data_IF_414646722861
#
_entry.id   IF_414646722861
#
_cell.length_a   1.000
_cell.length_b   1.000
_cell.length_c   1.000
_cell.angle_alpha   90.00
_cell.angle_beta   90.00
_cell.angle_gamma   90.00
#
_symmetry.space_group_name_H-M   'P 1'
#
loop_
_entity.id
_entity.type
_entity.pdbx_description
1 polymer ?
#
# COMPACT_ATOMS: atom_id res chain seq x y z
N UNK A 1 11.46 -9.37 4.30
CA UNK A 1 10.58 -10.34 3.70
C UNK A 1 10.10 -11.95 4.55
N UNK A 2 10.90 -12.10 5.75
CA UNK A 2 10.10 -12.89 7.01
C UNK A 2 8.74 -12.63 7.39
N UNK A 3 8.34 -11.76 7.09
CA UNK A 3 6.94 -10.93 7.24
C UNK A 3 6.14 -11.74 6.22
N UNK A 4 5.97 -11.09 4.68
CA UNK A 4 5.36 -11.44 3.98
C UNK A 4 5.47 -12.72 3.45
N UNK A 5 6.31 -13.70 3.52
CA UNK A 5 6.15 -15.29 4.06
C UNK A 5 5.17 -15.63 5.12
N UNK A 6 4.98 -14.79 6.74
CA UNK A 6 4.48 -15.87 7.30
C UNK A 6 2.98 -15.22 7.09
N UNK A 7 2.81 -13.92 6.25
CA UNK A 7 1.26 -13.61 5.91
C UNK A 7 0.58 -14.88 4.89
N UNK A 8 1.49 -15.14 3.92
CA UNK A 8 1.38 -16.22 2.70
C UNK A 8 1.01 -17.29 2.87
N UNK A 9 1.74 -17.96 4.27
CA UNK A 9 1.32 -19.36 4.55
C UNK A 9 0.12 -19.32 5.54
N UNK A 10 -0.21 -18.08 5.85
CA UNK A 10 -2.03 -17.95 7.07
C UNK A 10 -2.88 -18.88 6.66
N UNK A 11 -3.37 -19.44 7.00
CA UNK A 11 -4.57 -20.46 6.81
C UNK A 11 -6.22 -20.06 5.95
N UNK A 12 -5.48 -18.14 6.46
CA UNK A 12 -7.23 -17.24 6.22
C UNK A 12 -6.68 -17.15 5.08
N UNK A 13 -5.41 -16.46 4.82
CA UNK A 13 -5.17 -16.31 3.52
C UNK A 13 -5.36 -16.78 2.44
N UNK A 14 -4.83 -18.39 2.96
CA UNK A 14 -5.19 -19.11 1.88
C UNK A 14 -6.38 -19.59 1.39
N UNK A 15 -7.43 -19.48 2.58
CA UNK A 15 -8.56 -19.59 2.10
C UNK A 15 -9.12 -19.00 1.82
N UNK A 16 -9.19 -17.59 1.64
CA UNK A 16 -9.51 -15.76 0.68
C UNK A 16 -8.35 -15.87 -0.33
N UNK A 17 -7.47 -16.12 -0.80
CA UNK A 17 -6.77 -16.41 -2.06
C UNK A 17 -7.22 -17.21 -2.82
N UNK A 18 -6.60 -18.78 -2.03
CA UNK A 18 -6.05 -19.64 -2.81
C UNK A 18 -5.05 -19.87 -3.00
N UNK A 19 -4.50 -21.27 -3.20
CA UNK A 19 -3.05 -21.90 -3.49
C UNK A 19 -2.62 -21.13 -4.43
N UNK A 20 -3.28 -21.03 -5.86
CA UNK A 20 -2.36 -20.75 -7.00
C UNK A 20 -2.01 -19.21 -6.82
N UNK A 21 -2.97 -18.25 -6.51
CA UNK A 21 -2.51 -16.38 -5.97
C UNK A 21 -1.62 -16.13 -5.23
N UNK A 22 -2.04 -17.90 -4.28
CA UNK A 22 -1.04 -17.23 -2.79
C UNK A 22 0.62 -17.57 -3.50
N UNK A 23 1.14 -18.68 -4.44
CA UNK A 23 2.01 -19.31 -5.13
C UNK A 23 2.69 -17.84 -5.33
N UNK A 24 1.73 -17.48 -6.90
CA UNK A 24 2.23 -16.59 -7.57
C UNK A 24 2.41 -15.24 -7.36
N UNK A 25 2.25 -14.33 -5.83
CA UNK A 25 2.36 -13.62 -4.57
C UNK A 25 3.67 -13.39 -4.21
N UNK A 26 3.75 -15.33 -3.75
CA UNK A 26 5.09 -15.48 -3.17
C UNK A 26 6.54 -15.42 -4.36
N UNK A 27 6.03 -16.01 -5.71
CA UNK A 27 6.74 -16.34 -6.61
C UNK A 27 7.28 -14.39 -6.74
N UNK A 28 6.48 -13.53 -7.17
CA UNK A 28 6.83 -11.95 -7.52
C UNK A 28 7.94 -11.51 -6.18
N UNK A 29 7.21 -11.87 -4.89
CA UNK A 29 7.83 -10.99 -3.75
C UNK A 29 9.63 -11.85 -4.25
N UNK A 30 9.70 -12.80 -4.43
CA UNK A 30 11.29 -13.01 -4.77
C UNK A 30 11.65 -12.73 -5.72
N UNK A 31 11.07 -12.82 -7.15
CA UNK A 31 11.46 -11.93 -8.52
C UNK A 31 12.03 -10.62 -7.99
N UNK A 32 10.97 -9.90 -7.54
CA UNK A 32 11.18 -8.46 -7.12
C UNK A 32 11.46 -7.80 -5.85
N UNK A 33 12.28 -8.75 -5.04
CA UNK A 33 12.53 -8.59 -3.76
C UNK A 33 13.89 -7.06 -3.65
N UNK A 34 14.71 -6.84 -5.01
CA UNK A 34 15.60 -5.64 -4.86
C UNK A 34 14.19 -4.51 -4.73
N UNK A 35 13.23 -4.67 -5.37
CA UNK A 35 12.29 -3.12 -5.10
C UNK A 35 11.81 -3.02 -3.64
N UNK A 36 12.26 -3.73 -2.67
CA UNK A 36 11.73 -3.23 -1.34
C UNK A 36 12.54 -2.44 -0.80
N UNK A 37 12.16 -1.28 0.23
CA UNK A 37 13.24 -0.47 0.79
C UNK A 37 13.86 -1.27 1.53
N UNK A 38 14.95 -0.69 1.48
CA UNK A 38 15.98 -1.53 2.11
C UNK A 38 16.06 -0.97 3.95
N UNK A 39 16.78 -1.75 5.06
CA UNK A 39 16.75 -1.00 6.67
C UNK A 39 17.52 0.15 6.81
N UNK A 40 18.03 1.16 5.69
CA UNK A 40 18.93 2.51 6.12
C UNK A 40 18.10 3.63 5.69
N UNK A 41 16.69 3.09 5.42
CA UNK A 41 15.81 4.23 5.55
C UNK A 41 15.23 4.76 6.91
N UNK A 42 15.06 5.46 7.12
CA UNK A 42 14.59 6.21 8.55
C UNK A 42 14.05 7.75 8.43
N UNK A 43 12.95 7.33 8.15
CA UNK A 43 11.87 8.58 7.94
C UNK A 43 10.79 8.01 9.06
N UNK A 44 9.86 9.12 9.38
CA UNK A 44 8.87 8.70 10.34
C UNK A 44 7.78 8.58 9.42
N UNK A 45 7.31 7.01 9.21
CA UNK A 45 6.31 6.50 8.51
C UNK A 45 4.98 6.71 9.45
N UNK A 46 3.96 7.22 8.85
CA UNK A 46 2.66 7.29 9.29
C UNK A 46 1.95 5.99 9.47
N UNK A 47 2.01 4.93 8.37
CA UNK A 47 1.91 3.43 8.29
C UNK A 47 0.44 3.48 7.58
N UNK A 48 -0.62 4.16 7.61
CA UNK A 48 -1.91 4.43 8.08
C UNK A 48 -2.08 5.99 7.08
N UNK A 49 -1.31 6.48 6.15
CA UNK A 49 -1.25 7.46 5.38
C UNK A 49 -2.68 7.16 4.46
N UNK A 50 -3.79 7.59 4.96
CA UNK A 50 -4.83 7.90 3.76
C UNK A 50 -5.57 9.18 3.55
N UNK A 51 -6.57 9.07 2.76
CA UNK A 51 -7.08 10.12 2.91
C UNK A 51 -8.04 10.68 3.94
N UNK A 52 -8.58 9.09 4.78
CA UNK A 52 -9.69 9.70 5.67
C UNK A 52 -9.00 10.18 7.03
N UNK A 53 -7.48 9.72 7.14
CA UNK A 53 -6.82 10.31 7.97
C UNK A 53 -6.08 11.73 8.28
N UNK A 54 -6.22 12.64 7.13
CA UNK A 54 -6.38 14.39 6.81
C UNK A 54 -7.18 15.04 7.08
N UNK A 55 -6.94 15.77 8.30
CA UNK A 55 -8.09 16.86 8.53
C UNK A 55 -7.74 17.93 7.78
N UNK A 56 -8.53 18.82 6.38
CA UNK A 56 -8.32 19.88 5.83
C UNK A 56 -9.89 20.73 6.35
N UNK A 57 -9.34 22.16 6.02
CA UNK A 57 -10.07 23.11 6.36
C UNK A 57 -9.95 24.50 5.01
N UNK A 58 -10.75 25.17 5.04
CA UNK A 58 -10.70 26.36 3.67
C UNK A 58 -10.39 27.78 4.60
N UNK A 59 -9.07 28.18 4.53
CA UNK A 59 -8.46 29.44 5.37
C UNK A 59 -8.08 30.02 4.07
N UNK A 60 -8.39 31.60 4.36
CA UNK A 60 -7.98 32.20 3.45
C UNK A 60 -8.76 32.00 1.80
N UNK A 61 -9.53 31.19 1.62
CA UNK A 61 -10.34 30.45 0.46
C UNK A 61 -9.55 29.36 0.13
N UNK A 62 -8.32 28.86 1.02
CA UNK A 62 -7.00 27.94 -0.17
C UNK A 62 -7.53 26.54 1.12
N UNK A 63 -7.71 25.51 0.44
CA UNK A 63 -7.78 24.42 0.76
C UNK A 63 -6.35 24.35 1.76
N UNK A 64 -6.11 23.77 3.29
CA UNK A 64 -5.45 23.56 4.41
C UNK A 64 -5.57 22.33 5.19
N UNK A 65 -4.15 21.39 4.65
CA UNK A 65 -3.81 20.38 6.00
C UNK A 65 -3.95 21.42 7.62
N UNK A 66 -4.95 20.50 8.27
CA UNK A 66 -5.04 21.40 9.38
C UNK A 66 -4.90 20.17 10.52
N UNK A 67 -4.33 18.57 10.12
CA UNK A 67 -4.22 17.85 11.02
C UNK A 67 -3.92 16.71 10.10
N UNK A 68 -3.10 15.66 10.64
CA UNK A 68 -3.09 13.78 10.29
C UNK A 68 -3.69 13.34 11.92
N UNK A 69 -4.34 12.32 11.54
CA UNK A 69 -4.74 11.52 12.66
C UNK A 69 -4.35 10.08 12.84
N UNK A 70 -4.29 9.61 13.98
CA UNK A 70 -3.92 7.99 13.91
C UNK A 70 -2.75 7.59 13.80
N UNK A 71 -1.68 8.12 14.69
CA UNK A 71 -0.30 8.02 14.20
C UNK A 71 0.15 6.10 15.07
N UNK A 72 -0.66 5.27 15.42
CA UNK A 72 -0.84 4.19 16.11
C UNK A 72 0.33 3.22 15.53
N UNK A 73 0.47 3.37 13.85
CA UNK A 73 1.27 2.60 13.50
C UNK A 73 2.29 2.93 13.20
N UNK A 74 2.94 4.16 13.81
CA UNK A 74 4.09 4.92 12.80
C UNK A 74 5.30 4.26 13.45
N UNK A 75 6.24 4.50 12.27
CA UNK A 75 7.67 3.67 12.57
C UNK A 75 8.60 4.21 12.05
N UNK A 76 9.86 3.63 12.12
CA UNK A 76 11.04 4.48 11.02
C UNK A 76 11.41 3.57 9.92
N UNK A 77 11.10 4.17 8.60
CA UNK A 77 11.48 3.57 7.66
C UNK A 77 11.07 4.31 6.12
N UNK A 78 10.61 3.49 5.28
CA UNK A 78 10.75 4.13 3.79
C UNK A 78 9.41 4.93 4.00
N UNK A 79 9.16 6.42 3.38
CA UNK A 79 8.29 6.87 2.64
C UNK A 79 7.61 6.26 2.39
N UNK A 80 8.02 5.57 1.14
CA UNK A 80 6.97 4.86 0.59
C UNK A 80 6.02 4.27 1.07
N UNK A 81 5.73 3.96 2.01
CA UNK A 81 4.65 3.26 2.78
C UNK A 81 3.28 3.77 2.35
N UNK A 82 3.49 5.18 2.71
CA UNK A 82 2.85 6.00 3.26
C UNK A 82 2.13 6.59 1.38
N UNK A 83 3.26 6.72 0.43
CA UNK A 83 3.09 7.08 -0.34
C UNK A 83 2.18 5.52 -1.31
N UNK A 84 2.45 4.53 -0.25
CA UNK A 84 1.57 3.37 -1.12
C UNK A 84 -0.19 2.96 -0.54
N UNK A 85 -0.01 4.14 0.84
CA UNK A 85 -1.15 3.90 1.54
C UNK A 85 -2.16 5.15 0.64
N UNK A 86 -1.58 6.04 0.29
CA UNK A 86 -2.42 6.90 -0.32
C UNK A 86 -2.75 6.63 -1.41
N UNK A 87 -1.49 6.04 -2.26
CA UNK A 87 -2.22 5.89 -3.28
C UNK A 87 -2.72 4.68 -3.97
N UNK A 88 -3.69 3.67 -2.68
CA UNK A 88 -4.04 2.18 -2.63
C UNK A 88 -5.28 2.65 -3.59
N UNK A 89 -6.09 3.44 -3.44
CA UNK A 89 -7.28 3.59 -3.95
C UNK A 89 -7.51 4.70 -5.39
N UNK A 90 -6.34 4.67 -5.80
CA UNK A 90 -5.82 6.14 -6.75
C UNK A 90 -6.89 5.58 -8.14
N UNK A 91 -6.93 4.68 -8.20
CA UNK A 91 -7.62 3.92 -9.61
C UNK A 91 -9.46 3.99 -9.61
N UNK A 92 -9.74 4.39 -8.25
CA UNK A 92 -10.95 4.61 -7.97
C UNK A 92 -11.49 5.92 -8.00
N UNK A 93 -10.17 7.03 -7.99
CA UNK A 93 -10.61 8.48 -8.15
C UNK A 93 -10.50 9.09 -8.87
N UNK A 94 -10.78 10.68 -9.21
CA UNK A 94 -10.38 11.22 -10.72
C UNK A 94 -8.72 11.34 -10.53
N UNK A 95 -8.87 11.07 -11.73
CA UNK A 95 -7.13 11.11 -12.88
C UNK A 95 -6.41 12.14 -12.17
N UNK A 96 -6.44 12.95 -11.64
CA UNK A 96 -6.39 14.43 -11.01
C UNK A 96 -5.42 13.73 -9.72
N UNK A 97 -6.21 13.03 -9.00
CA UNK A 97 -6.05 12.56 -7.69
C UNK A 97 -4.34 12.20 -7.46
N UNK A 98 -4.15 11.44 -8.22
CA UNK A 98 -2.61 10.61 -7.89
C UNK A 98 -1.15 11.92 -8.83
N UNK A 99 -1.98 12.55 -9.71
CA UNK A 99 -1.29 13.30 -10.07
C UNK A 99 -0.58 14.74 -9.46
N UNK A 100 -1.87 15.17 -8.76
CA UNK A 100 -1.94 16.13 -8.06
C UNK A 100 -0.60 15.64 -6.73
N UNK A 101 -1.06 14.35 -6.14
CA UNK A 101 -0.54 14.31 -5.03
C UNK A 101 1.03 13.90 -5.12
N UNK A 102 1.37 13.26 -6.54
CA UNK A 102 3.08 13.28 -6.97
C UNK A 102 3.53 14.28 -7.24
N UNK A 103 2.92 15.23 -7.93
CA UNK A 103 3.43 16.80 -8.20
C UNK A 103 3.73 17.45 -6.80
N UNK A 104 2.43 17.30 -5.58
CA UNK A 104 3.21 18.18 -4.82
C UNK A 104 4.09 17.42 -3.71
N UNK A 105 4.23 16.15 -3.36
CA UNK A 105 5.41 15.89 -3.46
C UNK A 105 6.49 15.57 -4.08
N UNK A 106 6.58 16.18 -5.37
CA UNK A 106 8.01 16.06 -5.69
C UNK A 106 8.75 17.54 -5.79
N UNK A 107 7.75 18.12 -4.91
CA UNK A 107 8.15 19.47 -4.73
C UNK A 107 9.70 19.36 -3.30
N UNK A 108 9.52 18.57 -2.44
CA UNK A 108 10.09 18.28 -1.20
C UNK A 108 10.86 17.02 -1.14
N UNK A 109 10.63 15.83 -2.11
CA UNK A 109 10.82 14.45 -2.10
C UNK A 109 11.13 13.92 -3.74
N UNK A 110 12.53 13.31 -3.66
CA UNK A 110 12.81 12.86 -5.04
C UNK A 110 12.57 11.74 -5.31
N UNK A 111 11.26 10.89 -5.68
CA UNK A 111 11.12 9.85 -6.05
C UNK A 111 12.04 8.96 -6.55
N UNK A 112 12.50 7.91 -6.22
CA UNK A 112 13.45 6.62 -6.38
C UNK A 112 12.83 6.38 -7.88
N UNK A 113 13.63 6.15 -8.95
CA UNK A 113 13.50 5.64 -10.54
C UNK A 113 12.19 4.51 -10.47
N UNK A 114 12.43 3.61 -9.91
CA UNK A 114 11.09 1.99 -9.23
C UNK A 114 9.69 2.39 -8.35
N UNK A 115 9.84 3.02 -7.93
CA UNK A 115 9.01 3.78 -6.98
C UNK A 115 7.37 3.02 -7.14
N UNK A 116 7.12 2.99 -8.37
CA UNK A 116 5.64 2.17 -8.35
C UNK A 116 5.65 1.12 -8.11
N UNK A 117 6.91 0.22 -8.90
CA UNK A 117 6.88 -1.10 -8.29
C UNK A 117 6.76 -1.38 -7.00
N UNK A 118 7.90 -0.58 -6.07
CA UNK A 118 8.24 -0.47 -5.02
C UNK A 118 6.55 -0.41 -4.23
N UNK A 119 5.91 0.35 -4.07
CA UNK A 119 4.65 0.72 -3.45
C UNK A 119 3.53 -0.42 -3.77
N UNK A 120 3.42 -0.71 -5.28
CA UNK A 120 2.83 -2.43 -5.89
C UNK A 120 3.14 -3.39 -4.62
N UNK A 121 4.41 -3.25 -4.19
CA UNK A 121 4.48 -4.62 -3.48
C UNK A 121 4.63 -4.54 -1.86
N UNK A 122 4.63 -3.09 -1.51
CA UNK A 122 4.55 -2.76 -0.22
C UNK A 122 2.37 -2.38 -0.11
N UNK A 123 2.04 -2.19 -0.80
CA UNK A 123 0.27 -2.66 -1.34
C UNK A 123 -0.20 -4.25 -0.61
N UNK A 124 0.23 -5.25 -1.65
CA UNK A 124 0.57 -6.72 -1.61
C UNK A 124 0.67 -6.94 -0.23
N UNK A 125 1.79 -6.54 0.32
CA UNK A 125 2.25 -6.93 1.86
C UNK A 125 1.35 -6.34 3.13
N UNK A 126 0.75 -5.35 2.65
CA UNK A 126 -0.01 -4.75 3.66
C UNK A 126 -1.18 -5.32 3.56
N UNK A 127 -1.76 -5.92 2.49
CA UNK A 127 -3.08 -6.07 2.13
C UNK A 127 -3.21 -7.56 2.69
N UNK A 128 -2.23 -8.26 2.58
CA UNK A 128 -2.49 -9.76 3.27
C UNK A 128 -2.16 -9.93 4.05
N UNK A 129 -1.62 -8.53 4.80
CA UNK A 129 -1.26 -8.65 6.72
C UNK A 129 -3.00 -8.24 7.12
N UNK A 130 -3.64 -7.93 6.08
CA UNK A 130 -5.02 -7.30 6.64
C UNK A 130 -5.70 -8.50 6.73
N UNK A 131 -5.47 -9.44 5.39
CA UNK A 131 -6.23 -10.48 5.48
C UNK A 131 -6.12 -11.89 6.30
N UNK A 132 -4.88 -11.78 7.65
CA UNK A 132 -4.54 -12.60 8.38
C UNK A 132 -5.66 -11.82 9.37
N UNK A 133 -6.38 -10.53 9.74
CA UNK A 133 -7.49 -10.31 10.57
C UNK A 133 -8.64 -9.91 10.38
N UNK A 134 -8.84 -10.40 8.58
CA UNK A 134 -9.99 -9.79 8.18
C UNK A 134 -10.69 -11.24 7.20
N UNK A 135 -11.45 -11.93 7.67
CA UNK A 135 -11.89 -13.39 7.12
C UNK A 135 -13.24 -13.37 6.31
N UNK A 136 -13.46 -14.01 5.40
CA UNK A 136 -14.73 -14.23 4.54
C UNK A 136 -15.98 -14.58 5.69
N UNK A 137 -15.96 -14.83 6.86
CA UNK A 137 -17.27 -14.52 7.64
C UNK A 137 -17.26 -13.80 8.63
N UNK A 138 -16.19 -13.17 9.18
CA UNK A 138 -15.88 -12.27 10.38
C UNK A 138 -16.07 -10.97 9.76
N UNK A 139 -15.70 -10.66 8.70
CA UNK A 139 -15.50 -8.94 7.67
C UNK A 139 -15.79 -9.52 6.64
N UNK A 140 -16.84 -9.60 5.62
CA UNK A 140 -17.01 -10.13 4.61
C UNK A 140 -16.76 -9.01 3.81
N UNK A 141 -17.17 -7.44 3.82
CA UNK A 141 -17.14 -6.77 2.83
C UNK A 141 -15.73 -5.95 2.47
N UNK A 142 -14.62 -6.17 3.82
CA UNK A 142 -13.66 -5.98 4.08
C UNK A 142 -12.54 -7.01 3.40
N UNK A 143 -12.73 -8.21 3.37
CA UNK A 143 -12.22 -9.37 3.47
C UNK A 143 -12.40 -9.08 1.35
N UNK A 144 -13.51 -8.82 0.72
CA UNK A 144 -13.67 -8.42 -0.55
C UNK A 144 -13.33 -7.82 -1.61
N UNK A 145 -13.52 -6.81 -0.55
CA UNK A 145 -12.41 -5.10 -1.14
C UNK A 145 -10.50 -5.77 -0.97
N UNK A 146 -10.10 -6.20 -0.29
CA UNK A 146 -8.51 -6.55 -0.51
C UNK A 146 -8.33 -7.52 -1.04
N UNK A 147 -9.52 -8.75 -1.39
CA UNK A 147 -9.51 -9.25 -2.90
C UNK A 147 -9.50 -9.24 -3.68
N UNK A 148 -9.70 -7.76 -3.90
CA UNK A 148 -10.27 -7.07 -5.29
C UNK A 148 -8.85 -5.95 -5.22
N UNK A 149 -8.16 -5.48 -4.29
CA UNK A 149 -6.79 -4.80 -4.13
C UNK A 149 -5.61 -5.28 -4.45
N UNK A 150 -5.40 -7.08 -3.65
CA UNK A 150 -4.57 -7.70 -4.47
C UNK A 150 -4.66 -8.14 -5.81
N UNK A 151 -5.51 -8.37 -6.57
CA UNK A 151 -5.81 -8.65 -7.99
C UNK A 151 -5.47 -7.35 -8.70
N UNK A 152 -5.83 -5.95 -8.30
CA UNK A 152 -5.58 -5.35 -9.02
C UNK A 152 -3.68 -4.70 -8.91
N UNK A 153 -3.62 -4.64 -7.67
CA UNK A 153 -1.67 -4.84 -7.71
C UNK A 153 -1.16 -5.81 -8.19
N UNK A 154 -1.82 -7.35 -8.44
CA UNK A 154 -0.95 -8.50 -9.02
C UNK A 154 -0.98 -8.15 -11.14
N UNK A 155 -2.57 -7.35 -10.88
CA UNK A 155 -2.50 -6.89 -12.47
C UNK A 155 -1.31 -6.03 -12.97
N UNK A 156 -1.33 -4.62 -12.08
CA UNK A 156 0.16 -3.95 -12.10
C UNK A 156 1.36 -4.38 -12.08
N UNK A 157 1.85 -5.20 -10.97
CA UNK A 157 3.28 -6.16 -11.67
C UNK A 157 3.42 -6.86 -12.57
N UNK A 158 2.29 -7.56 -12.98
CA UNK A 158 1.85 -8.43 -14.42
C UNK A 158 1.87 -7.06 -15.64
N UNK A 159 1.14 -6.08 -15.58
CA UNK A 159 1.18 -5.41 -16.92
C UNK A 159 2.22 -4.64 -16.89
N UNK A 160 3.26 -4.32 -15.86
CA UNK A 160 4.45 -3.71 -15.88
C UNK A 160 5.58 -4.84 -16.15
N UNK A 161 5.44 -5.56 -16.83
CA UNK A 161 6.28 -6.98 -17.42
C UNK A 161 7.84 -6.12 -17.95
N UNK A 162 8.67 -6.02 -17.00
CA UNK A 162 10.24 -5.90 -17.48
C UNK A 162 10.73 -5.75 -18.07
#
# INVERSE_FOLDING_TARGET
MQFAEKSLNHPTVIDCLGNELTAKIKQHFNALAKFFPNENESHLVHADFDPANILVDKIADEWTITGVLDWEFAFSGSPLWDIANMLRYAHQMPSAFAASFIQGLSTQFVLPQDWEMTIYLLNLMSLLDCLTRSTKTTKPKQCADIITLINYFEEKINGGRL
#
